data_IF_344150755537
#
_entry.id   IF_344150755537
#
_cell.length_a   1.000
_cell.length_b   1.000
_cell.length_c   1.000
_cell.angle_alpha   90.00
_cell.angle_beta   90.00
_cell.angle_gamma   90.00
#
_symmetry.space_group_name_H-M   'P 1'
#
loop_
_entity.id
_entity.type
_entity.pdbx_description
1 polymer ?
#
# COMPACT_ATOMS: atom_id res chain seq x y z
N UNK A 1 -17.55 -23.81 -2.39
CA UNK A 1 -16.67 -22.05 -2.43
C UNK A 1 -16.44 -22.01 -3.62
N UNK A 2 -16.98 -20.72 -4.11
CA UNK A 2 -16.70 -20.26 -5.93
C UNK A 2 -15.14 -20.22 -6.29
N UNK A 3 -14.69 -20.68 -7.59
CA UNK A 3 -13.56 -20.94 -7.99
C UNK A 3 -12.65 -19.87 -8.26
N UNK A 4 -13.65 -18.47 -8.36
CA UNK A 4 -12.82 -17.32 -8.16
C UNK A 4 -12.75 -16.95 -7.11
N UNK A 5 -13.40 -17.08 -6.09
CA UNK A 5 -13.19 -16.76 -4.71
C UNK A 5 -12.24 -17.25 -3.99
N UNK A 6 -11.49 -18.89 -4.39
CA UNK A 6 -9.95 -19.17 -4.16
C UNK A 6 -9.11 -18.08 -4.76
N UNK A 7 -9.75 -18.27 -6.29
CA UNK A 7 -8.34 -17.68 -7.06
C UNK A 7 -8.09 -16.12 -6.39
N UNK A 8 -9.38 -15.53 -6.18
CA UNK A 8 -8.63 -13.57 -5.76
C UNK A 8 -8.09 -13.87 -4.33
N UNK A 9 -8.26 -15.16 -3.65
CA UNK A 9 -7.61 -15.51 -2.22
C UNK A 9 -6.25 -15.52 -2.00
N UNK A 10 -5.52 -16.51 -3.12
CA UNK A 10 -4.30 -16.72 -3.23
C UNK A 10 -3.59 -15.55 -3.71
N UNK A 11 -4.10 -15.21 -4.61
CA UNK A 11 -3.67 -13.77 -4.97
C UNK A 11 -3.35 -12.61 -4.54
N UNK A 12 -4.01 -12.27 -3.05
CA UNK A 12 -4.24 -11.37 -2.07
C UNK A 12 -3.55 -12.10 -0.90
N UNK A 13 -3.20 -13.66 -0.87
CA UNK A 13 -2.23 -14.15 -0.10
C UNK A 13 -0.45 -13.87 -0.64
N UNK A 14 -0.30 -13.97 -1.56
CA UNK A 14 0.64 -13.80 -2.13
C UNK A 14 1.15 -12.43 -2.52
N UNK A 15 0.34 -11.07 -2.08
CA UNK A 15 0.34 -9.90 -2.40
C UNK A 15 0.06 -9.10 -3.65
N UNK A 16 -0.41 -10.01 -4.63
CA UNK A 16 -0.31 -9.62 -6.00
C UNK A 16 -1.31 -8.44 -6.18
N UNK A 17 -2.64 -8.09 -4.78
CA UNK A 17 -3.17 -7.34 -5.32
C UNK A 17 -2.82 -5.51 -5.04
N UNK A 18 -1.97 -5.81 -3.56
CA UNK A 18 -1.11 -4.85 -3.19
C UNK A 18 -0.15 -4.63 -4.37
N UNK A 19 0.42 -5.46 -5.13
CA UNK A 19 1.17 -4.99 -6.11
C UNK A 19 0.57 -3.66 -7.32
N UNK A 20 -0.44 -4.49 -7.79
CA UNK A 20 -1.21 -3.90 -8.73
C UNK A 20 -2.00 -2.71 -8.48
N UNK A 21 -1.85 -2.65 -7.37
CA UNK A 21 -2.66 -1.60 -6.20
C UNK A 21 -1.43 -0.55 -6.50
N UNK A 22 -0.15 -0.64 -6.44
CA UNK A 22 0.87 0.06 -6.54
C UNK A 22 1.33 0.72 -7.83
N UNK A 23 1.25 -0.49 -8.58
CA UNK A 23 0.99 0.20 -10.08
C UNK A 23 0.39 1.01 -10.44
N UNK A 24 -0.89 0.82 -9.99
CA UNK A 24 -2.16 1.78 -10.52
C UNK A 24 -2.03 3.18 -9.49
N UNK A 25 -1.62 3.09 -8.17
CA UNK A 25 -0.92 4.53 -7.68
C UNK A 25 0.28 5.12 -8.16
N UNK A 26 1.00 4.11 -8.78
CA UNK A 26 2.26 5.06 -9.71
C UNK A 26 1.74 5.98 -10.84
N UNK A 27 0.64 5.13 -11.86
CA UNK A 27 0.02 5.60 -12.33
C UNK A 27 -0.64 6.83 -12.05
N UNK A 28 -1.64 6.92 -11.31
CA UNK A 28 -1.98 8.24 -11.00
C UNK A 28 -0.85 9.16 -10.63
N UNK A 29 -0.18 9.25 -10.26
CA UNK A 29 1.21 9.76 -9.86
C UNK A 29 1.55 10.36 -11.30
N UNK A 30 2.01 9.28 -12.48
CA UNK A 30 2.68 9.71 -13.87
C UNK A 30 1.64 10.57 -14.62
N UNK A 31 0.21 10.24 -14.13
CA UNK A 31 -0.86 11.24 -15.01
C UNK A 31 -0.90 12.65 -14.41
N UNK A 32 -0.91 12.42 -13.11
CA UNK A 32 -1.05 13.75 -12.06
C UNK A 32 0.25 14.80 -12.76
N UNK A 33 1.22 14.27 -12.11
CA UNK A 33 2.89 15.13 -12.68
C UNK A 33 2.89 15.09 -14.21
N UNK A 34 2.17 14.74 -15.22
CA UNK A 34 2.15 14.33 -16.63
C UNK A 34 3.55 14.19 -17.08
N UNK A 35 3.72 13.61 -16.73
CA UNK A 35 5.68 12.57 -16.97
C UNK A 35 4.53 11.31 -17.85
N UNK A 36 5.69 10.61 -18.32
CA UNK A 36 5.36 9.46 -19.32
C UNK A 36 6.53 8.88 -18.59
N UNK A 37 6.13 7.49 -17.65
CA UNK A 37 7.03 6.19 -17.54
C UNK A 37 6.23 5.35 -18.49
N UNK A 38 7.72 4.37 -18.73
CA UNK A 38 8.06 3.46 -19.85
C UNK A 38 7.52 1.94 -18.83
N UNK A 39 7.17 0.67 -19.21
CA UNK A 39 6.91 -0.03 -18.88
C UNK A 39 8.27 -0.85 -17.70
N UNK A 40 9.29 -0.97 -17.58
CA UNK A 40 10.07 -1.29 -17.13
C UNK A 40 9.99 -0.19 -15.59
N UNK A 41 9.59 0.70 -15.35
CA UNK A 41 9.41 1.36 -14.21
C UNK A 41 8.05 0.64 -13.25
N UNK A 42 7.31 0.34 -13.75
CA UNK A 42 5.92 -0.17 -13.56
C UNK A 42 6.46 -2.11 -13.33
N UNK A 43 7.63 -2.35 -13.92
CA UNK A 43 8.25 -4.29 -13.75
C UNK A 43 9.04 -3.41 -12.64
N UNK A 44 9.83 -2.73 -12.25
CA UNK A 44 10.74 -2.66 -10.72
C UNK A 44 9.83 -2.08 -9.80
N UNK A 45 9.42 -1.32 -10.01
CA UNK A 45 8.01 -1.16 -9.03
C UNK A 45 7.53 -2.31 -8.13
N UNK A 46 7.24 -2.76 -8.97
CA UNK A 46 6.54 -4.36 -8.97
C UNK A 46 6.95 -5.73 -8.34
N UNK A 47 7.98 -5.42 -8.79
CA UNK A 47 9.67 -6.70 -8.11
C UNK A 47 9.63 -5.98 -6.82
N UNK A 48 9.81 -4.55 -6.59
CA UNK A 48 10.21 -4.04 -5.08
C UNK A 48 9.14 -4.29 -4.44
N UNK A 49 7.76 -4.16 -4.61
CA UNK A 49 6.48 -3.98 -3.63
C UNK A 49 6.74 -5.52 -3.62
N UNK A 50 6.49 -6.44 -4.23
CA UNK A 50 6.04 -7.63 -4.11
C UNK A 50 7.24 -8.02 -2.91
N UNK A 51 8.82 -7.81 -3.21
CA UNK A 51 9.37 -8.54 -2.26
C UNK A 51 9.03 -7.32 -0.99
N UNK A 52 8.90 -6.68 -0.57
CA UNK A 52 8.95 -5.32 0.13
C UNK A 52 8.08 -6.34 1.30
N UNK A 53 7.02 -6.40 0.53
CA UNK A 53 5.58 -7.05 1.30
C UNK A 53 5.75 -8.85 1.69
N UNK A 54 6.19 -9.61 0.62
CA UNK A 54 6.90 -10.89 0.70
C UNK A 54 7.37 -11.06 1.82
N UNK A 55 8.70 -10.43 1.65
CA UNK A 55 9.43 -10.16 3.44
C UNK A 55 8.63 -10.03 4.62
N UNK A 56 8.21 -9.10 4.37
CA UNK A 56 7.66 -9.21 5.64
C UNK A 56 6.82 -9.92 6.44
N UNK A 57 5.98 -11.05 5.52
CA UNK A 57 4.90 -11.76 5.61
C UNK A 57 6.31 -12.95 5.92
N UNK A 58 6.69 -12.83 5.32
CA UNK A 58 8.21 -14.13 6.09
C UNK A 58 8.64 -13.94 7.54
N UNK A 59 9.30 -12.57 7.15
CA UNK A 59 9.77 -12.27 8.86
C UNK A 59 9.09 -12.34 10.18
N UNK A 60 7.42 -12.17 9.86
CA UNK A 60 6.46 -11.59 10.65
C UNK A 60 6.04 -13.35 11.31
N UNK A 61 5.97 -14.21 10.21
CA UNK A 61 5.47 -15.58 10.21
C UNK A 61 6.66 -16.88 11.40
N UNK A 62 8.25 -16.58 11.77
CA UNK A 62 9.51 -16.73 12.60
C UNK A 62 9.01 -16.54 13.50
N UNK A 63 8.49 -15.68 13.93
CA UNK A 63 8.45 -15.34 15.53
C UNK A 63 6.98 -15.81 16.50
N UNK A 64 6.04 -17.09 15.97
CA UNK A 64 4.70 -17.07 16.48
C UNK A 64 5.00 -18.33 16.00
N UNK A 65 4.36 -19.42 17.45
CA UNK A 65 3.90 -20.82 17.89
C UNK A 65 2.72 -21.32 17.73
N UNK A 66 1.33 -20.91 17.72
CA UNK A 66 -0.03 -21.31 17.85
C UNK A 66 -0.90 -20.05 17.29
N UNK A 67 -1.98 -20.10 17.15
CA UNK A 67 -2.77 -20.79 15.40
C UNK A 67 -2.48 -20.22 14.70
N UNK A 68 -2.02 -19.82 13.66
CA UNK A 68 -2.11 -19.47 12.33
C UNK A 68 -3.56 -19.07 11.42
N UNK A 69 -3.92 -18.04 11.46
CA UNK A 69 -4.32 -17.63 9.65
C UNK A 69 -4.31 -18.23 8.91
N UNK A 70 -5.81 -18.57 8.45
CA UNK A 70 -5.27 -19.38 6.99
C UNK A 70 -4.16 -18.53 5.39
N UNK A 71 -4.35 -17.66 5.98
CA UNK A 71 -3.12 -16.41 5.18
C UNK A 71 -1.25 -16.97 5.94
N UNK A 72 -1.39 -17.20 7.34
CA UNK A 72 -0.19 -17.02 7.79
C UNK A 72 0.47 -18.37 7.42
N UNK A 73 -0.60 -19.78 7.74
CA UNK A 73 -0.49 -20.95 7.31
C UNK A 73 -0.11 -21.32 6.34
N UNK A 74 -0.66 -20.35 4.62
CA UNK A 74 -0.05 -20.86 3.69
C UNK A 74 1.17 -20.11 3.51
N UNK A 75 1.54 -18.82 4.24
CA UNK A 75 2.95 -18.78 4.02
C UNK A 75 4.08 -19.34 4.75
N UNK A 76 3.92 -20.10 5.91
CA UNK A 76 4.44 -21.14 6.53
C UNK A 76 5.16 -21.68 5.90
N UNK A 77 3.45 -22.82 5.40
CA UNK A 77 4.08 -24.02 4.39
C UNK A 77 5.01 -23.60 3.18
N UNK A 78 4.83 -22.27 2.61
CA UNK A 78 5.41 -22.19 0.82
C UNK A 78 7.13 -21.54 1.39
N UNK A 79 7.10 -21.41 2.93
CA UNK A 79 8.46 -20.25 3.23
C UNK A 79 9.51 -20.56 1.83
N UNK A 80 10.23 -22.08 1.76
CA UNK A 80 11.20 -22.13 1.15
C UNK A 80 11.02 -21.82 -0.20
N UNK A 81 9.87 -21.69 -0.56
CA UNK A 81 9.65 -21.46 -2.02
C UNK A 81 9.22 -19.89 -2.23
N UNK A 82 8.79 -19.25 -1.41
CA UNK A 82 8.85 -18.14 -1.20
C UNK A 82 10.05 -17.04 -1.06
N UNK A 83 10.93 -17.52 -0.12
CA UNK A 83 11.71 -17.16 0.30
C UNK A 83 13.02 -17.46 -1.22
N UNK A 84 12.81 -18.22 -2.36
CA UNK A 84 13.64 -18.69 -3.22
C UNK A 84 12.90 -17.69 -4.67
N UNK A 85 11.54 -17.44 -4.97
CA UNK A 85 10.62 -16.65 -5.85
C UNK A 85 11.62 -15.23 -5.01
N UNK A 86 11.35 -14.47 -3.80
CA UNK A 86 11.53 -13.72 -3.07
C UNK A 86 13.00 -13.04 -3.95
N UNK A 87 14.41 -13.85 -3.16
CA UNK A 87 15.46 -14.11 -4.05
C UNK A 87 15.78 -13.82 -5.35
N UNK A 88 14.97 -14.27 -6.52
CA UNK A 88 15.02 -14.42 -7.84
C UNK A 88 14.37 -12.51 -8.14
N UNK A 89 13.07 -12.42 -7.70
CA UNK A 89 12.67 -11.10 -7.29
C UNK A 89 13.49 -10.08 -7.17
N UNK A 90 14.10 -10.20 -5.92
CA UNK A 90 15.46 -9.06 -5.53
C UNK A 90 16.61 -8.76 -6.81
N UNK A 91 16.90 -9.95 -7.06
CA UNK A 91 18.16 -9.95 -7.98
C UNK A 91 17.62 -9.63 -9.50
N UNK A 92 16.29 -9.95 -10.12
CA UNK A 92 15.70 -9.61 -11.32
C UNK A 92 15.85 -7.52 -10.96
N UNK A 93 14.76 -7.14 -9.64
CA UNK A 93 15.08 -6.13 -9.42
C UNK A 93 16.46 -5.24 -9.33
N UNK A 94 17.49 -5.56 -9.07
CA UNK A 94 18.56 -4.66 -8.67
C UNK A 94 18.91 -4.99 -10.88
N UNK A 95 19.37 -5.91 -10.69
CA UNK A 95 20.06 -6.15 -12.16
C UNK A 95 18.77 -4.87 -13.53
N UNK A 96 17.75 -5.78 -13.24
CA UNK A 96 16.87 -4.73 -14.13
C UNK A 96 16.96 -2.61 -13.79
N UNK A 97 16.96 -2.75 -12.52
CA UNK A 97 17.33 -1.36 -12.19
C UNK A 97 18.45 -0.63 -12.49
N UNK A 98 19.40 -1.25 -12.71
CA UNK A 98 21.21 -1.13 -12.97
C UNK A 98 20.58 -1.08 -14.48
N UNK A 99 20.18 -1.68 -14.91
CA UNK A 99 20.44 -1.87 -16.66
C UNK A 99 19.63 -1.06 -17.28
N UNK A 100 18.00 -0.54 -16.35
CA UNK A 100 17.43 0.48 -17.10
C UNK A 100 17.81 2.25 -16.51
N UNK A 101 18.16 1.99 -15.15
CA UNK A 101 18.55 3.83 -15.07
C UNK A 101 20.32 3.70 -14.79
N UNK A 102 20.99 2.44 -15.63
CA UNK A 102 22.99 3.00 -15.35
C UNK A 102 23.02 3.33 -14.15
N UNK A 103 24.15 3.35 -13.78
CA UNK A 103 24.65 3.68 -12.33
C UNK A 103 24.39 5.51 -12.58
N UNK A 104 22.64 6.08 -12.64
CA UNK A 104 22.89 7.18 -12.55
C UNK A 104 22.45 7.91 -11.15
N UNK A 105 21.71 9.20 -10.75
CA UNK A 105 21.07 9.86 -10.06
C UNK A 105 19.78 8.86 -9.91
N UNK A 106 19.23 8.54 -10.50
CA UNK A 106 17.68 8.23 -10.24
C UNK A 106 18.07 6.45 -9.18
N UNK A 107 19.17 5.31 -9.86
CA UNK A 107 19.62 4.76 -9.32
C UNK A 107 19.98 4.67 -7.47
N UNK A 108 21.01 5.44 -7.51
CA UNK A 108 21.64 6.47 -6.55
C UNK A 108 20.16 6.40 -5.47
N UNK A 109 19.41 6.98 -5.54
CA UNK A 109 18.33 7.94 -4.73
C UNK A 109 17.15 6.64 -4.60
N UNK A 110 16.83 5.89 -5.56
CA UNK A 110 16.02 4.50 -5.34
C UNK A 110 17.04 3.82 -4.31
N UNK A 111 18.24 3.48 -4.29
CA UNK A 111 18.86 2.84 -3.08
C UNK A 111 19.16 3.34 -2.18
N UNK A 112 19.24 4.76 -1.64
CA UNK A 112 18.98 5.42 -0.75
C UNK A 112 17.41 5.26 0.12
N UNK A 113 16.50 5.47 -0.74
CA UNK A 113 15.16 5.31 -0.54
C UNK A 113 14.91 3.77 -0.05
N UNK A 114 15.33 3.02 -0.49
CA UNK A 114 15.44 1.62 0.08
C UNK A 114 15.83 1.10 1.12
N UNK A 115 17.05 1.60 1.23
CA UNK A 115 17.67 2.12 2.76
C UNK A 115 17.18 2.44 3.62
N UNK A 116 16.40 3.63 3.77
CA UNK A 116 15.70 4.56 4.45
C UNK A 116 14.38 3.63 5.00
N UNK A 117 13.79 3.00 4.17
CA UNK A 117 12.77 2.03 4.19
C UNK A 117 13.24 0.89 5.00
N UNK A 118 14.19 0.03 4.57
CA UNK A 118 14.90 -0.92 5.75
C UNK A 118 15.33 -0.17 6.96
N UNK A 119 16.13 0.58 7.07
CA UNK A 119 16.64 1.33 8.32
C UNK A 119 15.12 1.70 8.94
N UNK A 120 14.34 2.36 8.96
CA UNK A 120 12.99 2.48 9.31
C UNK A 120 12.15 1.50 10.03
N UNK A 121 12.06 -0.13 9.21
CA UNK A 121 11.75 -0.87 9.85
C UNK A 121 12.56 -1.62 11.01
N UNK A 122 14.24 -1.26 10.54
CA UNK A 122 15.07 -1.96 11.67
C UNK A 122 14.63 -1.11 13.10
N UNK A 123 14.38 0.40 12.85
CA UNK A 123 14.29 1.44 13.53
C UNK A 123 13.03 0.95 14.96
N UNK A 124 11.63 0.82 14.10
CA UNK A 124 10.16 0.44 14.59
C UNK A 124 10.61 -0.99 15.20
N UNK A 125 10.77 -1.86 14.45
CA UNK A 125 11.28 -3.17 15.72
C UNK A 125 12.20 -3.18 16.72
N UNK A 126 12.66 -2.22 16.64
CA UNK A 126 13.62 -2.16 18.58
C UNK A 126 12.98 -0.95 18.91
N UNK A 127 12.55 -0.13 18.78
CA UNK A 127 11.71 1.35 19.34
C UNK A 127 10.11 0.87 19.74
N UNK A 128 9.57 -0.93 19.05
CA UNK A 128 7.92 -0.70 19.99
C UNK A 128 7.04 -0.43 18.86
N UNK A 129 6.05 -1.06 18.52
CA UNK A 129 5.07 -1.06 17.14
C UNK A 129 3.75 -0.52 17.88
N UNK A 130 3.84 1.18 17.64
CA UNK A 130 2.87 1.39 17.91
C UNK A 130 2.20 2.41 16.47
N UNK A 131 1.31 2.85 16.56
CA UNK A 131 0.74 3.78 15.43
C UNK A 131 1.22 4.50 14.58
N UNK A 132 2.24 4.99 14.93
CA UNK A 132 3.79 5.57 14.12
C UNK A 132 4.32 4.18 13.23
N UNK A 133 4.12 2.83 13.40
CA UNK A 133 4.52 2.33 11.99
C UNK A 133 3.37 2.46 11.46
N UNK A 134 2.38 1.81 11.36
CA UNK A 134 1.19 2.44 10.72
C UNK A 134 0.82 3.75 9.82
N UNK A 135 1.25 4.56 10.17
CA UNK A 135 1.66 6.26 9.47
C UNK A 135 3.07 5.81 9.22
N UNK A 136 4.15 5.24 9.31
CA UNK A 136 5.43 5.02 8.12
C UNK A 136 5.26 4.59 7.04
N UNK A 137 4.62 3.04 7.40
CA UNK A 137 4.24 2.52 5.88
C UNK A 137 3.72 3.14 5.08
N UNK A 138 2.64 3.81 5.41
CA UNK A 138 1.64 4.59 4.86
C UNK A 138 2.46 5.48 4.22
N UNK A 139 3.37 6.18 4.73
CA UNK A 139 4.33 7.34 4.18
C UNK A 139 5.42 6.81 3.02
N UNK A 140 6.02 5.38 3.79
CA UNK A 140 6.85 5.22 2.55
C UNK A 140 6.42 4.30 1.37
N UNK A 141 5.29 3.81 1.71
CA UNK A 141 4.23 3.03 0.52
C UNK A 141 3.94 4.60 -1.00
N UNK A 142 3.40 5.48 -0.18
CA UNK A 142 3.10 6.27 -1.30
C UNK A 142 4.47 7.44 -1.73
N UNK A 143 5.10 7.64 -1.08
CA UNK A 143 6.62 7.87 -1.48
C UNK A 143 6.80 7.11 -2.84
N UNK A 144 7.43 5.47 -2.22
CA UNK A 144 7.27 4.47 -3.16
C UNK A 144 7.06 4.49 -4.29
N UNK A 145 5.44 4.43 -4.58
CA UNK A 145 4.88 5.03 -5.63
C UNK A 145 4.72 6.30 -6.73
N UNK A 146 4.57 7.12 -5.74
CA UNK A 146 4.81 8.75 -6.56
C UNK A 146 6.60 8.68 -6.58
N UNK A 147 7.65 7.92 -6.31
CA UNK A 147 9.09 8.38 -6.42
C UNK A 147 9.63 8.56 -7.62
N UNK A 148 9.18 7.58 -8.55
CA UNK A 148 10.42 8.34 -9.89
C UNK A 148 9.26 9.13 -10.77
N UNK A 149 8.21 8.97 -11.07
CA UNK A 149 7.07 10.22 -11.53
C UNK A 149 7.60 11.81 -10.75
N UNK A 150 7.95 11.88 -9.44
CA UNK A 150 8.17 13.21 -9.04
C UNK A 150 9.83 13.27 -9.69
N UNK A 151 10.55 12.18 -9.43
CA UNK A 151 12.06 12.66 -9.96
C UNK A 151 12.01 13.00 -11.12
N UNK A 152 11.30 12.61 -12.58
CA UNK A 152 11.58 12.81 -13.87
C UNK A 152 10.37 14.49 -13.89
N UNK A 153 9.66 14.45 -12.66
CA UNK A 153 8.89 15.65 -13.55
C UNK A 153 9.74 17.00 -13.21
N UNK A 154 9.24 17.96 -14.25
CA UNK A 154 9.78 19.20 -14.35
C UNK A 154 9.40 20.24 -13.40
N UNK A 155 10.54 21.10 -12.49
CA UNK A 155 10.05 21.76 -11.44
C UNK A 155 8.84 22.70 -11.76
N UNK A 156 9.33 23.23 -13.01
CA UNK A 156 8.07 24.55 -13.31
C UNK A 156 6.87 23.74 -13.12
N UNK A 157 6.30 22.49 -13.36
CA UNK A 157 4.97 21.70 -13.41
C UNK A 157 4.43 21.55 -11.77
N UNK A 158 5.81 21.39 -10.91
CA UNK A 158 5.69 21.38 -9.21
C UNK A 158 4.73 22.42 -8.79
N UNK A 159 3.16 22.67 -9.38
CA UNK A 159 2.19 23.00 -8.43
C UNK A 159 2.12 22.65 -7.49
N UNK A 160 1.37 23.93 -6.14
CA UNK A 160 0.59 23.41 -4.86
C UNK A 160 -0.45 22.37 -4.80
N UNK A 161 -1.34 22.59 -5.75
CA UNK A 161 -2.47 21.17 -6.58
C UNK A 161 -1.84 19.74 -6.62
N UNK A 162 -0.65 20.38 -7.15
CA UNK A 162 -0.38 18.63 -7.43
C UNK A 162 0.20 17.89 -6.01
N UNK A 163 0.94 18.47 -5.31
CA UNK A 163 1.81 18.27 -4.00
C UNK A 163 -0.15 17.81 -3.00
N UNK A 164 -0.76 18.78 -2.94
CA UNK A 164 -1.76 18.47 -2.31
C UNK A 164 -2.57 17.16 -2.12
N UNK A 165 -2.16 16.61 -3.30
CA UNK A 165 -2.47 14.94 -3.30
C UNK A 165 -1.91 14.01 -2.69
N UNK A 166 -0.60 14.00 -2.97
CA UNK A 166 0.47 13.43 -1.80
C UNK A 166 0.00 13.08 -0.60
N UNK A 167 -0.11 13.88 0.42
CA UNK A 167 -0.80 13.71 1.87
C UNK A 167 -2.16 13.39 1.82
N UNK A 168 -3.18 13.47 0.69
CA UNK A 168 -4.31 12.87 0.61
C UNK A 168 -4.04 11.36 0.75
N UNK A 169 -3.09 10.82 -0.39
CA UNK A 169 -2.89 9.73 -0.70
C UNK A 169 -2.46 9.06 0.52
N UNK A 170 -1.24 9.39 0.95
CA UNK A 170 -0.81 9.02 2.63
C UNK A 170 -2.00 8.99 3.16
N UNK A 171 -3.22 9.54 3.69
CA UNK A 171 -3.98 9.37 4.61
C UNK A 171 -5.09 8.66 4.42
N UNK A 172 -5.08 8.23 3.11
CA UNK A 172 -5.64 7.20 2.19
C UNK A 172 -5.18 5.57 2.64
N UNK A 173 -3.88 5.35 2.40
CA UNK A 173 -3.02 4.49 2.28
C UNK A 173 -2.77 4.34 4.09
N UNK A 174 -2.76 5.34 4.81
CA UNK A 174 -2.84 5.40 6.04
C UNK A 174 -4.48 4.61 6.91
N UNK A 175 -5.33 5.33 6.52
CA UNK A 175 -6.44 4.52 6.76
C UNK A 175 -6.52 2.91 6.49
N UNK A 176 -5.98 3.06 5.35
CA UNK A 176 -6.49 1.11 4.66
C UNK A 176 -5.63 0.52 5.95
N UNK A 177 -4.59 0.44 6.51
CA UNK A 177 -3.36 0.15 7.39
C UNK A 177 -4.29 0.30 8.91
N UNK A 178 -5.09 1.15 9.23
CA UNK A 178 -5.81 1.41 10.19
C UNK A 178 -7.16 0.30 10.21
N UNK A 179 -7.36 0.27 9.03
CA UNK A 179 -8.69 -0.72 8.86
C UNK A 179 -8.32 -2.59 9.20
N UNK A 180 -6.85 -2.52 8.62
CA UNK A 180 -6.45 -3.80 8.36
C UNK A 180 -6.12 -3.87 9.88
N UNK A 181 -5.44 -3.05 10.27
CA UNK A 181 -4.65 -3.44 11.81
C UNK A 181 -6.03 -3.47 12.72
N UNK A 182 -6.92 -2.74 12.69
CA UNK A 182 -8.48 -3.18 13.47
C UNK A 182 -8.91 -4.85 12.97
N UNK A 183 -9.03 -5.19 11.74
CA UNK A 183 -9.58 -6.21 11.60
C UNK A 183 -8.48 -7.92 11.60
N UNK A 184 -7.27 -7.77 12.34
CA UNK A 184 -6.14 -8.36 12.64
C UNK A 184 -6.61 -8.66 14.22
N UNK A 185 -7.19 -7.56 14.79
CA UNK A 185 -7.39 -7.42 16.36
C UNK A 185 -7.72 -8.54 17.03
N UNK A 186 -8.92 -9.52 16.07
CA UNK A 186 -9.34 -10.36 17.01
C UNK A 186 -8.73 -11.33 16.80
N UNK A 187 -7.41 -11.99 15.46
CA UNK A 187 -6.59 -12.81 15.95
C UNK A 187 -5.50 -12.07 16.96
N UNK A 188 -5.46 -11.26 16.52
CA UNK A 188 -3.97 -10.84 17.63
C UNK A 188 -4.24 -10.26 18.67
N UNK A 189 -5.36 -10.48 19.53
CA UNK A 189 -5.93 -10.38 21.02
C UNK A 189 -5.89 -11.96 21.19
N UNK A 190 -6.07 -12.91 20.26
CA UNK A 190 -6.02 -14.28 20.84
C UNK A 190 -4.54 -14.94 21.17
N UNK A 191 -3.95 -14.49 19.73
CA UNK A 191 -2.47 -15.08 19.96
C UNK A 191 -1.63 -14.23 20.96
N UNK A 192 -1.99 -13.52 22.04
CA UNK A 192 -1.23 -12.83 22.71
C UNK A 192 -0.03 -11.79 22.05
N UNK A 193 -0.41 -10.54 21.05
CA UNK A 193 0.73 -9.71 20.57
C UNK A 193 -0.02 -8.22 20.55
N UNK A 194 1.33 -7.45 20.39
CA UNK A 194 0.97 -5.75 20.22
C UNK A 194 0.92 -5.47 19.46
N UNK A 195 -0.17 -5.14 18.82
CA UNK A 195 -0.30 -4.05 17.47
C UNK A 195 -0.46 -2.90 17.77
N UNK A 196 -0.80 -1.59 17.08
CA UNK A 196 -0.77 -0.27 17.18
C UNK A 196 -2.11 -0.58 18.29
N UNK A 197 -2.94 -1.42 18.39
CA UNK A 197 -3.65 -1.68 19.39
C UNK A 197 -3.67 -2.23 20.87
N UNK A 198 -2.50 -2.45 20.61
CA UNK A 198 -1.76 -2.30 22.45
C UNK A 198 -1.72 -1.50 23.23
N UNK A 199 -1.76 -0.08 22.31
CA UNK A 199 -1.57 1.29 23.08
C UNK A 199 -2.88 2.23 23.13
N UNK A 200 -4.02 1.73 22.25
CA UNK A 200 -5.66 2.37 22.27
C UNK A 200 -6.38 1.40 22.12
N UNK A 201 -7.63 1.86 23.10
CA UNK A 201 -8.36 1.18 22.79
C UNK A 201 -9.17 1.15 21.90
N UNK A 202 -9.83 -0.27 21.23
CA UNK A 202 -10.49 -0.55 20.00
C UNK A 202 -11.42 0.50 19.39
N UNK A 203 -12.01 0.88 20.68
CA UNK A 203 -13.40 2.08 20.51
C UNK A 203 -12.61 3.36 19.80
N UNK A 204 -11.34 3.40 20.45
CA UNK A 204 -10.80 4.64 20.01
C UNK A 204 -10.72 4.68 18.43
N UNK A 205 -9.84 3.32 18.31
CA UNK A 205 -9.29 3.33 16.63
C UNK A 205 -10.87 3.65 15.48
N UNK A 206 -11.80 2.84 16.14
CA UNK A 206 -12.91 3.06 15.51
C UNK A 206 -13.64 4.15 15.15
N UNK A 207 -13.23 5.00 15.86
CA UNK A 207 -13.74 6.04 15.78
C UNK A 207 -12.48 7.24 15.25
N UNK A 208 -11.04 6.99 15.04
CA UNK A 208 -10.35 7.08 14.17
C UNK A 208 -10.20 7.16 12.66
N UNK A 209 -10.72 6.30 12.74
CA UNK A 209 -11.32 5.74 11.28
C UNK A 209 -12.39 6.16 11.05
N UNK A 210 -13.32 6.31 11.54
CA UNK A 210 -14.41 7.22 11.06
C UNK A 210 -14.39 8.49 10.49
N UNK A 211 -13.28 9.07 11.66
CA UNK A 211 -12.94 10.92 11.05
C UNK A 211 -12.46 11.07 10.07
N UNK A 212 -10.94 9.53 10.08
CA UNK A 212 -10.05 9.92 9.11
C UNK A 212 -10.66 9.72 7.52
N UNK A 213 -11.94 8.58 7.27
CA UNK A 213 -12.56 8.29 6.50
C UNK A 213 -13.48 9.62 6.22
N UNK A 214 -14.61 10.24 6.88
CA UNK A 214 -14.59 11.59 6.55
C UNK A 214 -14.62 12.52 6.21
N UNK A 215 -13.36 12.56 6.70
CA UNK A 215 -12.35 13.58 5.92
C UNK A 215 -11.30 13.50 4.56
N UNK A 216 -11.54 12.44 4.47
CA UNK A 216 -10.87 12.13 3.02
C UNK A 216 -12.19 12.02 1.92
N UNK A 217 -13.36 11.55 2.50
CA UNK A 217 -14.25 11.99 1.78
C UNK A 217 -14.82 13.34 1.21
N UNK A 218 -14.90 13.87 2.19
CA UNK A 218 -15.38 15.66 2.45
C UNK A 218 -14.23 15.88 1.72
N UNK A 219 -12.69 16.27 1.99
CA UNK A 219 -12.00 16.45 1.03
C UNK A 219 -11.34 15.83 -0.69
N UNK A 220 -12.26 15.23 -0.51
CA UNK A 220 -12.26 14.71 -2.29
C UNK A 220 -13.24 15.01 -2.81
N UNK A 221 -14.51 14.91 -2.23
CA UNK A 221 -15.68 15.66 -2.96
C UNK A 221 -15.50 16.91 -3.06
N UNK A 222 -15.24 17.94 -2.12
CA UNK A 222 -14.71 19.10 -2.15
C UNK A 222 -13.84 19.59 -3.39
N UNK A 223 -12.72 18.59 -3.51
CA UNK A 223 -11.39 18.19 -4.79
C UNK A 223 -11.69 18.33 -6.09
N UNK A 224 -13.45 17.75 -6.03
CA UNK A 224 -13.96 16.96 -7.39
C UNK A 224 -15.23 18.46 -7.59
N UNK A 225 -15.62 19.12 -6.72
CA UNK A 225 -16.26 20.21 -6.98
C UNK A 225 -15.94 21.51 -7.43
N UNK A 226 -14.48 21.80 -6.33
CA UNK A 226 -13.74 23.03 -6.69
C UNK A 226 -12.53 23.04 -7.37
N UNK A 227 -11.91 22.43 -7.74
CA UNK A 227 -10.59 21.78 -8.55
C UNK A 227 -10.97 22.44 -9.76
N UNK A 228 -10.24 22.79 -10.36
CA UNK A 228 -10.23 22.55 -12.14
C UNK A 228 -10.07 21.56 -12.47
N UNK A 229 -10.49 21.26 -14.02
CA UNK A 229 -11.21 20.52 -14.91
C UNK A 229 -9.95 19.12 -14.49
N UNK A 230 -8.92 19.64 -14.87
CA UNK A 230 -7.52 18.61 -14.97
C UNK A 230 -7.45 17.57 -13.40
N UNK A 231 -7.81 18.07 -12.32
CA UNK A 231 -7.56 17.80 -11.47
C UNK A 231 -8.92 16.91 -10.84
N UNK A 232 -10.24 17.13 -11.12
CA UNK A 232 -11.07 16.60 -11.09
C UNK A 232 -11.52 15.08 -10.99
N UNK A 233 -10.67 14.25 -11.78
CA UNK A 233 -10.26 12.60 -12.40
C UNK A 233 -9.73 12.05 -11.06
N UNK A 234 -8.58 12.67 -11.03
CA UNK A 234 -7.94 12.45 -9.29
C UNK A 234 -8.96 12.37 -8.34
N UNK A 235 -9.42 13.37 -7.76
CA UNK A 235 -10.03 13.81 -6.82
C UNK A 235 -11.35 12.81 -7.00
N UNK A 236 -11.58 12.41 -8.51
CA UNK A 236 -13.12 11.43 -8.11
C UNK A 236 -12.65 10.31 -8.01
N UNK A 237 -11.41 9.82 -8.69
CA UNK A 237 -10.75 8.18 -8.28
C UNK A 237 -10.66 8.37 -6.76
N UNK A 238 -9.96 9.48 -6.02
CA UNK A 238 -9.83 9.07 -4.30
C UNK A 238 -10.47 9.44 -3.66
N UNK A 239 -12.29 9.79 -4.19
CA UNK A 239 -13.43 9.80 -3.29
C UNK A 239 -13.58 8.37 -3.75
N UNK A 240 -13.80 7.76 -4.78
CA UNK A 240 -14.27 6.57 -4.97
C UNK A 240 -13.85 5.32 -4.33
N UNK A 241 -11.97 5.23 -4.23
CA UNK A 241 -11.35 4.64 -3.47
C UNK A 241 -11.82 4.47 -1.52
N UNK A 242 -12.02 5.64 -1.22
CA UNK A 242 -12.44 6.27 0.02
C UNK A 242 -14.11 5.81 0.34
N UNK A 243 -14.49 5.94 -0.70
CA UNK A 243 -16.23 5.13 -0.22
C UNK A 243 -16.23 3.86 -0.40
N UNK A 244 -15.18 2.81 -1.30
CA UNK A 244 -15.23 1.75 -0.99
C UNK A 244 -14.84 1.31 -0.11
N UNK A 245 -13.65 1.98 0.37
CA UNK A 245 -12.78 1.33 1.70
C UNK A 245 -13.98 1.67 2.88
N UNK A 246 -14.88 2.94 3.22
CA UNK A 246 -15.52 3.02 3.95
C UNK A 246 -17.24 2.15 4.25
N UNK A 247 -17.48 1.76 3.09
CA UNK A 247 -19.18 0.97 3.21
C UNK A 247 -18.38 -0.20 3.13
N UNK A 248 -17.17 -1.12 2.29
CA UNK A 248 -16.94 -2.16 3.13
C UNK A 248 -16.95 -3.02 4.22
N UNK A 249 -15.68 -1.71 5.10
CA UNK A 249 -15.78 -1.44 5.90
C UNK A 249 -16.78 -2.03 7.24
N UNK A 250 -17.33 -1.20 7.31
CA UNK A 250 -18.78 -0.95 8.08
C UNK A 250 -20.04 -1.60 7.77
N UNK A 251 -19.66 -2.93 6.75
CA UNK A 251 -20.66 -3.21 5.89
C UNK A 251 -20.48 -4.50 7.13
N UNK A 252 -22.00 -4.98 7.27
CA UNK A 252 -22.36 -5.90 8.09
C UNK A 252 -22.20 -7.48 6.75
N UNK A 253 -21.61 -8.76 7.81
CA UNK A 253 -22.10 -9.87 7.09
C UNK A 253 -20.78 -10.32 5.89
N UNK A 254 -20.18 -9.02 6.06
CA UNK A 254 -18.12 -9.69 5.34
C UNK A 254 -17.57 -10.05 6.48
N UNK A 255 -16.65 -11.26 5.83
CA UNK A 255 -16.05 -12.06 6.72
C UNK A 255 -14.74 -10.73 6.42
N UNK A 256 -13.96 -10.93 7.53
CA UNK A 256 -12.38 -9.79 7.87
C UNK A 256 -11.65 -10.12 6.05
N UNK A 257 -11.28 -11.55 5.56
CA UNK A 257 -10.85 -11.50 4.73
C UNK A 257 -11.17 -10.72 3.55
N UNK A 258 -12.57 -11.03 3.23
CA UNK A 258 -13.94 -10.37 2.19
C UNK A 258 -13.44 -8.79 1.90
N UNK A 259 -13.38 -8.09 3.31
CA UNK A 259 -13.20 -7.03 3.77
C UNK A 259 -11.72 -6.54 3.15
N UNK A 260 -10.60 -7.14 3.56
CA UNK A 260 -9.51 -6.84 3.21
C UNK A 260 -8.89 -7.27 1.55
N UNK A 261 -9.89 -8.14 1.15
CA UNK A 261 -9.86 -8.36 -0.96
C UNK A 261 -10.34 -7.11 -1.46
N UNK A 262 -11.31 -6.69 -1.04
CA UNK A 262 -12.19 -5.71 -1.32
C UNK A 262 -11.57 -4.10 -1.46
N UNK A 263 -11.44 -4.10 -0.41
CA UNK A 263 -10.25 -2.47 0.49
C UNK A 263 -9.17 -2.75 -0.67
N UNK A 264 -8.24 -3.50 -0.64
CA UNK A 264 -7.01 -3.82 -1.52
C UNK A 264 -7.19 -3.41 -2.94
N UNK A 265 -8.91 -4.39 -3.25
CA UNK A 265 -8.93 -4.30 -4.90
C UNK A 265 -9.37 -2.62 -5.05
N UNK A 266 -9.54 -1.71 -4.33
CA UNK A 266 -10.10 -0.39 -4.15
C UNK A 266 -8.89 0.55 -4.64
N UNK A 267 -7.51 -0.35 -4.62
CA UNK A 267 -6.43 1.03 -4.59
C UNK A 267 -6.12 0.34 -6.45
N UNK A 268 -6.95 -0.72 -7.48
CA UNK A 268 -6.70 -0.65 -8.54
C UNK A 268 -7.13 0.37 -9.34
N UNK A 269 -8.36 1.25 -8.76
CA UNK A 269 -9.18 2.37 -9.42
C UNK A 269 -8.01 2.90 -10.20
N UNK A 270 -7.22 4.01 -9.55
CA UNK A 270 -6.77 4.87 -10.62
C UNK A 270 -6.20 4.21 -12.23
N UNK A 271 -6.23 2.88 -12.16
CA UNK A 271 -5.96 2.57 -13.60
C UNK A 271 -6.99 2.74 -14.28
N UNK A 272 -8.55 3.41 -14.28
CA UNK A 272 -8.80 3.99 -14.77
C UNK A 272 -8.78 4.99 -15.51
N UNK A 273 -7.79 5.68 -15.34
CA UNK A 273 -6.97 6.80 -15.80
C UNK A 273 -6.05 6.50 -17.04
N UNK A 274 -6.74 4.85 -17.32
CA UNK A 274 -5.87 4.67 -18.80
C UNK A 274 -6.91 5.46 -20.14
N UNK A 275 -8.07 5.45 -19.73
CA UNK A 275 -8.98 5.68 -20.43
C UNK A 275 -9.23 7.47 -20.41
N UNK A 276 -8.85 8.17 -19.57
CA UNK A 276 -9.19 9.87 -19.57
C UNK A 276 -7.73 10.15 -20.10
#
# INVERSE_FOLDING_TARGET
MNLLQNLLRYLSWLSIDVVLGAMAGMLFFEKLFRVSLHWPAYALLALAVWSIYTLDHLLDIRKKTTPFSDRRTFHLKNWKILIFFLFIAGVLGLIGAFWWFGWGKELQLTLGLAGMILGSKLLIRKAGSGWMKELSIAIFYVIGIAWLPLLRTDSADLVWQHLGFLPLYVSLAFLNLLMLSFLDQEEDQQSGFFSALSSLHPLLLIHWIRRLAFAIISISLGGFILLTSIYRPFACILLLVALIHYLTFFQIGLSPEQKRIRMEAGFMLPALLLFV
#
